data_IF_964982954168
#
_entry.id   IF_964982954168
#
_cell.length_a   1.000
_cell.length_b   1.000
_cell.length_c   1.000
_cell.angle_alpha   90.00
_cell.angle_beta   90.00
_cell.angle_gamma   90.00
#
_symmetry.space_group_name_H-M   'P 1'
#
loop_
_entity.id
_entity.type
_entity.pdbx_description
1 polymer ?
#
# COMPACT_ATOMS: atom_id res chain seq x y z
N UNK A 1 -7.74 -12.44 -40.46
CA UNK A 1 -7.58 -10.90 -39.75
C UNK A 1 -8.31 -10.90 -38.59
N UNK A 2 -7.61 -11.07 -37.54
CA UNK A 2 -8.15 -11.02 -36.06
C UNK A 2 -8.83 -9.70 -35.41
N UNK A 3 -10.08 -9.84 -35.75
CA UNK A 3 -11.05 -9.08 -34.97
C UNK A 3 -11.01 -8.81 -33.89
N UNK A 4 -10.51 -8.58 -33.22
CA UNK A 4 -10.63 -8.70 -31.57
C UNK A 4 -11.65 -8.19 -31.39
N UNK A 5 -13.12 -8.49 -30.74
CA UNK A 5 -14.24 -7.64 -29.96
C UNK A 5 -13.89 -7.13 -28.55
N UNK A 6 -14.34 -6.02 -28.46
CA UNK A 6 -14.40 -5.01 -27.20
C UNK A 6 -14.90 -6.06 -26.38
N UNK A 7 -15.92 -7.13 -26.50
CA UNK A 7 -16.31 -8.02 -25.26
C UNK A 7 -15.13 -9.17 -25.17
N UNK A 8 -14.20 -9.21 -25.40
CA UNK A 8 -13.28 -10.40 -24.84
C UNK A 8 -12.10 -9.33 -24.64
N UNK A 9 -11.52 -8.32 -24.96
CA UNK A 9 -10.67 -7.43 -24.52
C UNK A 9 -11.04 -7.07 -23.47
N UNK A 10 -12.70 -6.78 -22.92
CA UNK A 10 -12.94 -6.47 -21.58
C UNK A 10 -12.94 -7.46 -20.64
N UNK A 11 -13.51 -8.75 -20.91
CA UNK A 11 -13.41 -9.86 -20.19
C UNK A 11 -11.84 -10.68 -19.68
N UNK A 12 -10.74 -10.28 -20.71
CA UNK A 12 -9.46 -10.41 -20.70
C UNK A 12 -9.34 -9.59 -19.43
N UNK A 13 -9.71 -7.93 -19.17
CA UNK A 13 -9.19 -7.24 -18.37
C UNK A 13 -9.93 -7.73 -16.65
N UNK A 14 -11.00 -7.57 -16.52
CA UNK A 14 -11.73 -8.34 -15.71
C UNK A 14 -10.81 -9.39 -15.30
N UNK A 15 -10.79 -10.77 -15.74
CA UNK A 15 -9.60 -11.43 -15.38
C UNK A 15 -8.43 -10.85 -14.87
N UNK A 16 -7.67 -10.55 -15.36
CA UNK A 16 -6.81 -10.25 -15.42
C UNK A 16 -6.33 -9.37 -13.66
N UNK A 17 -7.06 -8.37 -13.53
CA UNK A 17 -7.98 -7.32 -12.48
C UNK A 17 -8.15 -8.12 -11.30
N UNK A 18 -8.93 -9.25 -11.31
CA UNK A 18 -8.99 -10.46 -10.44
C UNK A 18 -7.92 -11.12 -9.66
N UNK A 19 -6.86 -11.24 -10.46
CA UNK A 19 -5.85 -12.45 -10.34
C UNK A 19 -4.86 -11.48 -9.70
N UNK A 20 -4.82 -10.21 -10.09
CA UNK A 20 -3.90 -9.09 -9.59
C UNK A 20 -4.27 -8.51 -8.07
N UNK A 21 -5.88 -8.78 -7.95
CA UNK A 21 -6.28 -8.53 -6.40
C UNK A 21 -5.78 -9.52 -5.58
N UNK A 22 -6.33 -11.13 -6.02
CA UNK A 22 -5.92 -12.27 -5.22
C UNK A 22 -4.28 -12.27 -5.03
N UNK A 23 -3.74 -11.59 -6.05
CA UNK A 23 -1.62 -11.55 -5.94
C UNK A 23 -1.58 -10.68 -4.79
N UNK A 24 -1.89 -9.49 -4.47
CA UNK A 24 -2.16 -8.31 -3.77
C UNK A 24 -2.60 -9.00 -2.70
N UNK A 25 -3.39 -9.24 -2.27
CA UNK A 25 -4.54 -9.96 -1.13
C UNK A 25 -3.31 -11.02 -0.21
N UNK A 26 -2.18 -12.06 -0.93
CA UNK A 26 -1.37 -13.12 -0.53
C UNK A 26 0.33 -12.28 -0.07
N UNK A 27 0.34 -10.99 -1.13
CA UNK A 27 1.40 -10.09 -0.89
C UNK A 27 1.33 -9.60 0.67
N UNK A 28 0.40 -8.89 0.80
CA UNK A 28 0.04 -8.33 2.07
C UNK A 28 0.06 -9.11 2.94
N UNK A 29 -0.81 -10.28 2.92
CA UNK A 29 -0.90 -11.39 3.84
C UNK A 29 0.95 -11.88 4.50
N UNK A 30 1.70 -11.98 3.56
CA UNK A 30 2.66 -12.43 4.02
C UNK A 30 3.71 -11.74 4.31
N UNK A 31 3.22 -10.56 4.14
CA UNK A 31 4.53 -9.21 4.15
C UNK A 31 4.01 -8.43 5.25
N UNK A 32 2.69 -8.06 5.62
CA UNK A 32 2.52 -7.48 6.48
C UNK A 32 1.24 -8.25 7.97
N UNK A 33 1.87 -9.65 8.16
CA UNK A 33 1.09 -10.22 8.36
C UNK A 33 0.39 -9.90 10.42
N UNK A 34 0.90 -8.83 10.71
CA UNK A 34 0.84 -8.21 12.17
C UNK A 34 -0.19 -6.94 11.73
N UNK A 35 0.29 -6.31 11.02
CA UNK A 35 -0.38 -5.15 10.93
C UNK A 35 -2.01 -5.72 9.76
N UNK A 36 -2.02 -7.05 9.75
CA UNK A 36 -3.47 -7.18 8.53
C UNK A 36 -4.01 -8.40 9.77
N UNK A 37 -3.64 -8.34 10.67
CA UNK A 37 -4.19 -9.72 12.00
C UNK A 37 -5.47 -9.56 12.14
N UNK A 38 -5.76 -8.34 12.31
CA UNK A 38 -7.45 -8.33 12.64
C UNK A 38 -8.34 -8.22 11.60
N UNK A 39 -8.12 -8.14 9.92
CA UNK A 39 -8.56 -8.44 8.81
C UNK A 39 -8.82 -9.38 8.36
N UNK A 40 -10.11 -10.21 8.24
CA UNK A 40 -10.46 -11.39 7.97
C UNK A 40 -10.35 -11.57 6.23
N UNK A 41 -10.50 -12.44 5.65
CA UNK A 41 -10.46 -12.63 4.22
C UNK A 41 -10.93 -11.66 3.80
N UNK A 42 -12.46 -11.33 4.23
CA UNK A 42 -13.57 -10.49 3.20
C UNK A 42 -13.15 -8.60 3.38
N UNK A 43 -12.91 -8.68 4.59
CA UNK A 43 -12.25 -7.35 4.75
C UNK A 43 -11.05 -7.10 4.42
N UNK A 44 -10.13 -8.15 4.64
CA UNK A 44 -8.99 -7.79 3.59
C UNK A 44 -9.04 -7.69 1.88
N UNK A 45 -9.88 -8.49 1.21
CA UNK A 45 -10.82 -8.25 -0.07
C UNK A 45 -10.91 -6.70 -0.54
N UNK A 46 -11.86 -6.16 0.71
CA UNK A 46 -12.46 -5.13 0.97
C UNK A 46 -11.04 -3.71 0.90
N UNK A 47 -10.29 -4.11 1.56
CA UNK A 47 -9.10 -3.03 1.76
C UNK A 47 -8.73 -2.73 0.95
N UNK A 48 -7.73 -3.79 0.17
CA UNK A 48 -7.43 -4.18 -1.27
C UNK A 48 -7.86 -3.67 -2.65
N UNK A 49 -9.49 -3.95 -2.71
CA UNK A 49 -10.49 -3.24 -4.04
C UNK A 49 -10.45 -1.44 -3.45
N UNK A 50 -10.47 -0.97 -1.84
CA UNK A 50 -10.68 0.24 -1.42
C UNK A 50 -8.86 1.00 -1.98
N UNK A 51 -8.14 0.27 -1.28
CA UNK A 51 -6.84 0.95 -2.05
C UNK A 51 -6.23 1.17 -2.94
N UNK A 52 -6.85 0.28 -4.01
CA UNK A 52 -6.83 -0.31 -4.86
C UNK A 52 -7.42 1.15 -6.42
N UNK A 53 -8.69 1.33 -5.42
CA UNK A 53 -9.14 2.92 -6.33
C UNK A 53 -8.49 4.05 -5.77
N UNK A 54 -8.19 4.46 -4.65
CA UNK A 54 -7.74 5.49 -4.07
C UNK A 54 -6.44 5.81 -4.91
N UNK A 55 -5.58 4.29 -5.24
CA UNK A 55 -4.01 4.82 -6.29
C UNK A 55 -4.25 5.12 -7.55
N UNK A 56 -5.54 3.99 -7.89
CA UNK A 56 -5.83 5.00 -9.28
C UNK A 56 -6.39 6.33 -9.13
N UNK A 57 -7.23 6.79 -8.14
CA UNK A 57 -7.78 8.05 -8.44
C UNK A 57 -6.30 9.14 -8.30
N UNK A 58 -5.55 8.60 -8.15
CA UNK A 58 -3.93 9.36 -7.39
C UNK A 58 -3.16 8.95 -8.41
N UNK A 59 -3.42 8.63 -9.72
CA UNK A 59 -2.82 8.27 -11.24
C UNK A 59 -1.77 7.10 -11.18
N UNK A 60 -1.92 6.12 -10.61
CA UNK A 60 -1.02 5.05 -10.47
C UNK A 60 -1.60 4.15 -10.86
N UNK A 61 -1.36 3.62 -11.78
CA UNK A 61 -1.91 2.87 -12.76
C UNK A 61 -0.74 1.47 -12.95
N UNK A 62 0.45 1.95 -12.65
CA UNK A 62 1.32 0.55 -12.93
C UNK A 62 1.15 -0.19 -11.57
N UNK A 63 1.47 -1.61 -11.32
CA UNK A 63 1.07 -2.94 -10.67
C UNK A 63 2.41 -2.26 -9.27
N UNK A 64 3.28 -2.13 -10.00
CA UNK A 64 4.34 -1.53 -8.87
C UNK A 64 4.02 -0.42 -7.90
N UNK A 65 3.19 0.72 -8.12
CA UNK A 65 2.80 2.07 -7.97
C UNK A 65 1.47 1.44 -6.65
N UNK A 66 0.81 0.67 -7.39
CA UNK A 66 -0.58 0.32 -6.74
C UNK A 66 -0.20 -1.09 -5.39
N UNK A 67 1.33 -1.91 -5.48
CA UNK A 67 1.58 -2.56 -4.61
C UNK A 67 1.95 -1.55 -3.50
N UNK A 68 3.52 -0.76 -3.76
CA UNK A 68 3.42 0.28 -2.67
C UNK A 68 1.91 1.28 -2.46
N UNK A 69 1.29 1.45 -2.98
CA UNK A 69 0.16 1.65 -2.06
C UNK A 69 -0.40 1.44 -1.05
N UNK A 70 -0.74 0.11 -1.64
CA UNK A 70 -1.25 -0.97 -0.38
C UNK A 70 -0.27 -1.30 0.35
N UNK A 71 0.84 -1.35 0.59
CA UNK A 71 1.86 -1.19 1.37
C UNK A 71 2.00 -0.49 2.47
N UNK A 72 1.92 1.00 2.09
CA UNK A 72 1.45 1.89 2.96
C UNK A 72 0.64 1.73 3.60
N UNK A 73 -1.16 1.64 2.93
CA UNK A 73 -1.92 1.32 3.35
C UNK A 73 -2.11 0.27 4.68
N UNK A 74 -1.48 -0.91 4.24
CA UNK A 74 -1.41 -2.21 5.17
C UNK A 74 -0.75 -1.57 6.71
N UNK A 75 0.66 -0.92 6.43
CA UNK A 75 1.27 0.32 7.41
C UNK A 75 0.42 1.22 8.58
N UNK A 76 -0.38 1.65 7.63
CA UNK A 76 -0.80 3.22 8.04
C UNK A 76 -2.42 3.22 8.54
N UNK A 77 -3.20 2.45 7.37
CA UNK A 77 -4.46 2.26 7.34
C UNK A 77 -5.02 3.35 6.56
N UNK A 78 -5.97 2.56 5.47
CA UNK A 78 -6.86 3.40 4.15
C UNK A 78 -7.34 4.86 4.59
N UNK A 79 -6.79 5.52 5.48
CA UNK A 79 -7.22 6.70 5.76
C UNK A 79 -5.87 7.48 6.05
N UNK A 80 -5.28 6.61 6.05
CA UNK A 80 -3.61 7.37 6.10
C UNK A 80 -3.23 9.19 5.58
N UNK A 81 -4.12 9.21 4.17
CA UNK A 81 -3.73 10.63 3.73
C UNK A 81 -4.67 11.66 4.62
N UNK A 82 -5.58 11.22 5.32
CA UNK A 82 -6.66 12.50 5.94
C UNK A 82 -5.97 12.38 7.34
N UNK A 83 -5.33 11.97 7.81
CA UNK A 83 -4.50 11.57 9.29
C UNK A 83 -3.90 12.58 9.89
N UNK A 84 -4.21 13.65 10.85
CA UNK A 84 -3.15 14.61 11.33
C UNK A 84 -1.76 14.71 11.21
N UNK A 85 -1.59 13.60 11.99
CA UNK A 85 -0.59 12.74 12.18
C UNK A 85 0.66 11.90 11.48
N UNK A 86 -0.24 11.58 10.32
CA UNK A 86 0.69 11.12 8.91
C UNK A 86 0.12 12.75 7.60
N UNK A 87 0.77 13.93 7.94
CA UNK A 87 0.25 14.83 7.25
C UNK A 87 2.03 14.97 6.26
N UNK A 88 2.77 14.29 6.35
CA UNK A 88 3.89 14.28 5.74
C UNK A 88 3.67 13.24 4.28
N UNK A 89 3.28 12.44 4.66
CA UNK A 89 2.50 11.36 3.67
C UNK A 89 2.08 12.08 2.52
N UNK A 90 0.59 12.35 3.00
CA UNK A 90 0.14 13.48 2.34
C UNK A 90 0.95 14.86 1.46
N UNK A 91 2.09 15.39 1.88
CA UNK A 91 2.42 16.27 1.34
C UNK A 91 3.40 15.90 0.04
N UNK A 92 3.44 14.13 0.80
CA UNK A 92 4.95 13.82 -0.51
C UNK A 92 3.93 12.91 -2.10
N UNK A 93 3.14 12.54 -1.63
CA UNK A 93 2.10 12.48 -2.94
C UNK A 93 1.53 13.80 -3.88
N UNK A 94 1.41 14.77 -2.51
CA UNK A 94 1.09 16.14 -3.50
C UNK A 94 2.27 17.29 -3.53
N UNK A 95 3.12 17.11 -3.54
CA UNK A 95 4.05 17.71 -3.84
C UNK A 95 4.68 17.86 -5.42
N UNK A 96 4.38 18.97 -5.87
CA UNK A 96 4.53 19.42 -7.01
C UNK A 96 5.61 19.79 -7.56
N UNK A 97 6.84 19.53 -7.22
CA UNK A 97 8.27 19.16 -7.71
C UNK A 97 8.11 18.05 -8.51
N UNK A 98 7.65 17.32 -7.90
CA UNK A 98 7.71 15.77 -8.61
C UNK A 98 6.27 15.42 -9.56
N UNK A 99 7.16 15.64 -11.23
CA UNK A 99 5.78 15.23 -12.12
C UNK A 99 4.88 14.04 -11.76
N UNK A 100 5.74 13.10 -11.94
CA UNK A 100 5.89 11.89 -11.96
C UNK A 100 4.92 11.12 -10.75
N UNK A 101 3.46 10.94 -10.60
CA UNK A 101 2.81 10.09 -9.25
C UNK A 101 3.74 8.99 -8.98
N UNK A 102 3.86 7.98 -9.92
CA UNK A 102 4.90 6.95 -9.41
C UNK A 102 6.29 7.08 -8.76
N UNK A 103 6.75 8.38 -8.99
CA UNK A 103 8.10 8.56 -8.27
C UNK A 103 7.69 9.25 -6.79
N UNK A 104 6.35 10.04 -7.40
CA UNK A 104 5.66 10.21 -5.31
C UNK A 104 5.82 9.50 -4.65
N UNK A 105 4.87 8.09 -5.03
CA UNK A 105 4.59 7.02 -4.31
C UNK A 105 5.62 6.67 -4.13
N UNK A 106 7.14 6.06 -5.24
CA UNK A 106 8.48 5.48 -4.50
C UNK A 106 8.90 6.19 -3.64
N UNK A 107 8.91 7.42 -3.46
CA UNK A 107 9.49 8.22 -2.30
C UNK A 107 8.52 8.14 -1.07
N UNK A 108 7.61 8.24 -0.96
CA UNK A 108 6.42 8.06 -0.02
C UNK A 108 6.78 6.62 0.73
N UNK A 109 6.87 5.37 -0.61
CA UNK A 109 7.04 4.19 0.35
C UNK A 109 8.27 4.00 0.64
N UNK A 110 9.52 4.35 0.41
CA UNK A 110 10.43 4.59 0.83
C UNK A 110 10.77 5.29 2.58
N UNK A 111 10.04 6.66 2.94
CA UNK A 111 10.44 7.07 3.60
C UNK A 111 9.34 6.20 4.93
N UNK A 112 8.30 5.82 4.50
CA UNK A 112 7.24 4.51 5.09
C UNK A 112 7.93 3.86 5.64
N UNK A 113 8.63 2.79 5.13
CA UNK A 113 9.28 1.84 5.47
C UNK A 113 11.14 2.07 6.27
N UNK A 114 11.57 3.57 6.01
CA UNK A 114 12.55 3.84 7.09
C UNK A 114 11.65 4.23 8.16
N UNK A 115 10.59 5.02 8.36
CA UNK A 115 10.05 5.77 9.66
C UNK A 115 9.52 3.93 10.31
N UNK A 116 9.09 2.90 9.94
CA UNK A 116 8.49 1.60 10.71
C UNK A 116 9.85 1.24 11.00
N UNK A 117 11.40 0.92 10.22
CA UNK A 117 11.88 0.33 10.97
C UNK A 117 12.55 1.29 11.93
N UNK A 118 12.57 3.12 11.86
CA UNK A 118 12.86 3.05 12.96
C UNK A 118 12.33 3.32 14.35
N UNK A 119 10.96 3.65 14.44
CA UNK A 119 9.82 2.49 15.65
C UNK A 119 10.45 1.56 15.70
N UNK A 120 10.11 0.49 15.26
CA UNK A 120 10.46 -0.95 15.96
C UNK A 120 12.06 -0.91 16.37
N UNK A 121 13.39 -0.63 15.90
CA UNK A 121 14.89 -0.13 16.50
C UNK A 121 14.13 0.76 18.04
N UNK A 122 13.50 1.49 17.58
CA UNK A 122 13.53 2.61 19.03
C UNK A 122 12.69 1.59 20.28
N UNK A 123 11.41 0.77 19.85
CA UNK A 123 10.98 0.09 20.68
C UNK A 123 11.49 -1.20 21.36
N UNK A 124 12.72 -1.76 20.72
CA UNK A 124 13.91 -2.59 20.98
C UNK A 124 14.71 -2.20 22.31
N UNK A 125 15.57 -1.24 21.16
CA UNK A 125 16.15 -0.27 22.53
C UNK A 125 15.30 0.13 23.71
N UNK A 126 13.95 0.89 24.13
CA UNK A 126 13.37 0.95 25.27
C UNK A 126 13.28 -0.42 26.08
N UNK A 127 12.63 -1.76 25.47
CA UNK A 127 12.33 -3.03 25.88
C UNK A 127 14.21 -3.34 26.32
N UNK A 128 15.14 -3.57 25.96
CA UNK A 128 16.61 -3.57 26.50
C UNK A 128 17.30 -3.24 27.73
N UNK A 129 16.65 -1.62 27.43
CA UNK A 129 16.62 -0.78 28.50
C UNK A 129 16.34 -1.36 29.82
N UNK A 130 14.92 -1.79 29.47
CA UNK A 130 13.48 -2.15 30.97
C UNK A 130 14.07 -3.03 31.74
N UNK A 131 14.66 -4.25 30.81
CA UNK A 131 15.21 -5.46 30.99
C UNK A 131 16.84 -5.93 31.48
N UNK A 132 17.29 -4.75 31.66
CA UNK A 132 18.31 -4.57 32.22
C UNK A 132 19.11 -4.14 33.50
N UNK A 133 18.08 -3.53 33.53
CA UNK A 133 17.77 -2.97 35.33
C UNK A 133 17.63 -4.20 36.60
N UNK A 134 18.83 -4.59 36.99
CA UNK A 134 18.96 -5.45 38.08
C UNK A 134 20.30 -5.65 38.39
#
# INVERSE_FOLDING_TARGET
>A
MLTIRENQLSALGAVSEQRFEADLREHLRRHFPEELRALDDMALAAHVREGMSQAKARSLTSRQGLTWYLEVTAMHGLDFESRPELHWARQMLDDADVTEPHERMRRLHLEATRRKQREERNAQTRQRFSNGGT
#
